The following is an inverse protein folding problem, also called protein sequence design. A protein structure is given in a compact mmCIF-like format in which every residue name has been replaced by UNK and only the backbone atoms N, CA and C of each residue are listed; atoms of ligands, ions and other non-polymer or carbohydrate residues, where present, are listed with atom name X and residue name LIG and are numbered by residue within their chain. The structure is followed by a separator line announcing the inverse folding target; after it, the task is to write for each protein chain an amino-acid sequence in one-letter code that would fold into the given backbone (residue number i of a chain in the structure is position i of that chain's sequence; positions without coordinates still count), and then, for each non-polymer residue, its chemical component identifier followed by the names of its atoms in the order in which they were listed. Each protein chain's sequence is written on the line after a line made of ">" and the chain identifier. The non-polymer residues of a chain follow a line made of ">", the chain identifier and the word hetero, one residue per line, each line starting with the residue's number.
data_IF_420804132215
#
_entry.id   IF_420804132215
#
_cell.length_a   1.000
_cell.length_b   1.000
_cell.length_c   1.000
_cell.angle_alpha   90.00
_cell.angle_beta   90.00
_cell.angle_gamma   90.00
#
_symmetry.space_group_name_H-M   'P 1'
#
loop_
_entity.id
_entity.type
_entity.pdbx_description
1 polymer ?
#
# COMPACT_ATOMS: atom_id res chain seq x y z
N UNK A 1 8.02 2.14 18.98
CA UNK A 1 7.39 2.08 17.60
C UNK A 1 7.32 3.55 17.44
N UNK A 2 8.16 3.73 16.06
CA UNK A 2 8.29 4.57 15.62
C UNK A 2 6.92 5.05 14.71
N UNK A 3 6.09 6.39 15.16
CA UNK A 3 4.96 6.87 15.27
C UNK A 3 5.05 7.23 13.06
N UNK A 4 4.22 6.37 12.30
CA UNK A 4 4.23 7.40 11.01
C UNK A 4 3.64 8.62 10.82
N UNK A 5 3.63 9.52 10.23
CA UNK A 5 2.56 10.44 9.64
C UNK A 5 1.61 9.88 8.49
N UNK A 6 0.49 10.14 9.19
CA UNK A 6 -0.78 9.80 8.11
C UNK A 6 -1.03 10.58 7.20
N UNK A 7 -0.98 10.41 5.71
CA UNK A 7 -0.85 10.99 4.65
C UNK A 7 -2.43 11.57 4.59
N UNK A 8 -3.25 11.05 5.26
CA UNK A 8 -4.45 11.49 5.34
C UNK A 8 -4.87 12.69 6.11
N UNK A 9 -5.02 12.70 7.61
CA UNK A 9 -5.07 13.24 8.82
C UNK A 9 -3.98 14.52 9.15
N UNK A 10 -2.52 14.11 8.34
CA UNK A 10 -1.33 14.50 9.42
C UNK A 10 -0.79 14.41 10.76
N UNK A 11 -1.74 13.48 11.67
CA UNK A 11 -1.13 12.80 12.84
C UNK A 11 -0.20 11.81 12.36
N UNK A 12 0.61 12.01 13.91
CA UNK A 12 1.63 10.73 13.98
C UNK A 12 1.02 9.27 15.06
N UNK A 13 0.00 8.80 14.30
CA UNK A 13 -0.71 7.95 14.75
C UNK A 13 -0.50 6.38 14.04
N UNK A 14 -0.12 6.66 12.35
CA UNK A 14 -0.09 5.49 12.00
C UNK A 14 1.09 4.30 12.56
N UNK A 15 0.57 3.17 12.56
CA UNK A 15 1.31 1.94 12.95
C UNK A 15 1.58 1.06 12.41
N UNK A 16 2.47 0.52 12.04
CA UNK A 16 2.74 -0.68 11.15
C UNK A 16 2.63 -1.66 11.68
N UNK A 17 1.71 -2.58 10.83
CA UNK A 17 1.91 -4.20 11.58
C UNK A 17 2.29 -4.90 10.82
N UNK A 18 3.30 -5.57 11.00
CA UNK A 18 3.75 -6.87 9.95
C UNK A 18 2.81 -8.12 9.97
N UNK A 19 2.80 -8.08 9.22
CA UNK A 19 1.27 -9.34 8.54
C UNK A 19 2.44 -10.22 8.18
N UNK A 20 2.05 -11.45 8.77
CA UNK A 20 2.86 -12.48 8.48
C UNK A 20 1.92 -13.55 7.82
N UNK A 21 1.27 -14.21 6.46
CA UNK A 21 0.57 -14.69 5.84
C UNK A 21 1.24 -15.82 6.47
N UNK A 22 0.26 -16.79 7.59
CA UNK A 22 1.11 -17.97 7.67
C UNK A 22 0.90 -19.05 6.61
N UNK A 23 1.67 -19.89 6.21
CA UNK A 23 1.91 -20.71 5.57
C UNK A 23 1.36 -22.03 4.57
N UNK A 24 -0.26 -21.90 5.08
CA UNK A 24 -0.84 -22.97 4.81
C UNK A 24 -2.02 -22.56 3.16
N UNK A 25 -1.32 -20.97 2.98
CA UNK A 25 -2.01 -20.98 1.78
C UNK A 25 -0.61 -20.53 0.42
N UNK A 26 0.40 -21.28 0.76
CA UNK A 26 1.93 -20.91 -0.22
C UNK A 26 0.81 -21.31 -1.79
N UNK A 27 0.69 -20.96 -2.69
CA UNK A 27 1.34 -20.86 -3.71
C UNK A 27 2.51 -21.19 -3.27
N UNK A 28 2.48 -22.71 -4.13
CA UNK A 28 3.64 -23.24 -4.32
C UNK A 28 4.83 -22.70 -5.29
N UNK A 29 5.85 -22.26 -4.27
CA UNK A 29 6.78 -21.09 -4.84
C UNK A 29 7.90 -22.14 -4.86
N UNK A 30 8.49 -23.12 -5.98
CA UNK A 30 9.73 -23.46 -5.98
C UNK A 30 10.99 -22.67 -6.08
N UNK A 31 10.97 -21.24 -5.62
CA UNK A 31 11.89 -20.05 -6.12
C UNK A 31 12.35 -19.41 -4.78
N UNK A 32 12.24 -19.75 -3.57
CA UNK A 32 12.66 -18.89 -2.47
C UNK A 32 12.54 -17.55 -2.89
N UNK A 33 11.19 -16.82 -3.10
CA UNK A 33 10.44 -15.48 -3.06
C UNK A 33 10.54 -14.89 -1.60
N UNK A 34 11.18 -13.82 -0.98
CA UNK A 34 11.24 -13.27 -0.36
C UNK A 34 9.73 -12.20 -0.40
N UNK A 35 8.68 -12.39 0.42
CA UNK A 35 7.30 -11.54 0.01
C UNK A 35 7.61 -10.92 2.21
N UNK A 36 7.58 -9.85 1.62
CA UNK A 36 7.10 -8.48 3.13
C UNK A 36 5.65 -8.01 2.77
N UNK A 37 4.85 -7.75 3.96
CA UNK A 37 3.83 -7.48 4.27
C UNK A 37 3.78 -6.52 5.29
N UNK A 38 2.66 -5.30 5.02
CA UNK A 38 2.50 -4.26 6.23
C UNK A 38 1.56 -3.38 6.11
N UNK A 39 0.32 -4.38 6.67
CA UNK A 39 -1.02 -3.43 7.24
C UNK A 39 -0.19 -2.06 7.98
N UNK A 40 -0.57 -0.72 7.45
CA UNK A 40 -0.65 0.01 8.03
C UNK A 40 -2.01 0.96 8.34
N UNK A 41 -2.30 1.59 9.82
CA UNK A 41 -3.64 2.03 10.05
C UNK A 41 -3.66 3.21 11.12
N UNK A 42 -4.29 4.08 10.67
CA UNK A 42 -4.63 5.65 11.63
C UNK A 42 -5.46 5.65 12.09
N UNK A 43 -5.26 5.98 13.45
CA UNK A 43 -6.08 5.24 14.81
C UNK A 43 -6.76 6.82 14.76
N UNK A 44 -6.86 7.87 14.32
CA UNK A 44 -7.64 9.17 14.37
C UNK A 44 -8.76 8.49 13.42
N UNK A 45 -8.10 9.24 11.93
CA UNK A 45 -9.19 8.99 10.71
C UNK A 45 -9.67 7.61 10.20
N UNK A 46 -8.86 6.27 10.95
CA UNK A 46 -9.58 5.12 9.92
C UNK A 46 -8.24 4.72 8.85
N UNK A 47 -8.01 5.63 7.97
CA UNK A 47 -7.08 5.52 6.87
C UNK A 47 -5.94 4.35 6.97
N UNK A 48 -6.10 3.35 6.30
CA UNK A 48 -5.06 2.03 6.35
C UNK A 48 -5.16 1.87 4.70
N UNK A 49 -4.05 1.22 4.84
CA UNK A 49 -3.63 0.45 3.44
C UNK A 49 -2.30 -1.06 3.85
N UNK A 50 -2.89 -1.75 3.19
CA UNK A 50 -1.08 -2.73 3.41
C UNK A 50 -0.44 -2.65 2.02
N UNK A 51 0.88 -2.76 2.54
CA UNK A 51 1.75 -2.84 1.22
C UNK A 51 2.49 -4.21 1.50
N UNK A 52 2.47 -4.96 0.14
CA UNK A 52 2.70 -6.40 -0.58
C UNK A 52 3.95 -5.73 -1.04
N UNK A 53 5.26 -6.17 -0.28
CA UNK A 53 6.55 -6.67 -1.14
C UNK A 53 7.34 -7.69 -1.50
N UNK A 54 7.19 -7.51 -2.84
CA UNK A 54 7.60 -8.87 -3.72
C UNK A 54 9.03 -9.07 -4.42
N UNK A 55 9.76 -9.51 -4.22
CA UNK A 55 11.33 -10.00 -4.72
C UNK A 55 11.78 -11.10 -5.15
N UNK A 56 12.03 -10.95 -6.54
CA UNK A 56 11.98 -12.06 -7.84
C UNK A 56 13.53 -12.38 -7.41
N UNK A 57 13.83 -13.51 -7.74
CA UNK A 57 14.93 -13.99 -7.49
C UNK A 57 16.47 -13.68 -8.70
N UNK A 58 15.94 -12.64 -10.06
CA UNK A 58 16.25 -11.69 -11.29
C UNK A 58 16.48 -10.44 -9.62
N UNK A 59 15.92 -10.20 -9.27
CA UNK A 59 16.15 -8.95 -8.92
C UNK A 59 15.53 -7.75 -8.78
N UNK A 60 13.99 -7.78 -9.71
CA UNK A 60 13.10 -7.26 -9.79
C UNK A 60 12.34 -7.39 -8.30
N UNK A 61 12.10 -6.26 -8.02
CA UNK A 61 11.26 -5.86 -6.64
C UNK A 61 9.62 -5.20 -6.88
N UNK A 62 8.99 -5.69 -6.91
CA UNK A 62 7.16 -4.93 -6.84
C UNK A 62 7.19 -4.42 -5.50
N UNK A 63 6.45 -3.22 -5.21
CA UNK A 63 5.49 -2.84 -4.41
C UNK A 63 4.00 -2.77 -4.25
N UNK A 64 3.35 -3.52 -3.99
CA UNK A 64 2.07 -2.63 -4.40
C UNK A 64 1.34 -2.70 -2.99
N UNK A 65 0.46 -1.61 -3.50
CA UNK A 65 0.10 -0.83 -2.29
C UNK A 65 -1.48 -0.37 -2.51
N UNK A 66 -2.19 -1.44 -1.65
CA UNK A 66 -3.60 -1.54 -1.11
C UNK A 66 -4.13 -0.92 -0.33
N UNK A 67 -5.06 0.11 -0.81
CA UNK A 67 -6.23 1.28 0.49
C UNK A 67 -7.46 0.47 0.45
N UNK A 68 -7.49 0.12 1.94
CA UNK A 68 -8.63 -0.53 2.27
C UNK A 68 -9.68 0.02 2.91
N UNK A 69 -10.06 0.89 2.93
CA UNK A 69 -10.71 2.47 3.63
C UNK A 69 -12.00 2.22 3.43
N UNK A 70 -12.92 0.77 4.08
CA UNK A 70 -14.04 0.18 3.66
C UNK A 70 -15.30 0.33 2.97
N UNK A 71 -14.48 1.33 1.32
CA UNK A 71 -14.79 1.46 0.16
C UNK A 71 -15.29 0.84 -0.67
N UNK A 72 -15.52 0.71 -1.07
CA UNK A 72 -15.51 0.04 -2.45
C UNK A 72 -15.11 1.05 -3.87
N UNK A 73 -15.17 1.05 -4.82
CA UNK A 73 -14.06 -0.19 -5.27
C UNK A 73 -12.11 0.17 -4.87
N UNK A 74 -11.69 -1.41 -4.42
CA UNK A 74 -10.02 -0.93 -4.12
C UNK A 74 -9.68 -0.23 -4.78
N UNK A 75 -8.72 0.90 -4.38
CA UNK A 75 -7.71 1.47 -5.00
C UNK A 75 -6.47 1.01 -4.72
N UNK A 76 -5.69 0.22 -5.36
CA UNK A 76 -4.30 -0.16 -5.40
C UNK A 76 -3.17 0.67 -6.53
N UNK A 77 -2.17 0.30 -5.98
CA UNK A 77 -0.89 1.13 -7.02
C UNK A 77 0.30 0.38 -6.43
N UNK A 78 0.73 -0.23 -7.66
CA UNK A 78 2.23 -1.02 -8.05
C UNK A 78 3.30 -0.40 -8.13
N UNK A 79 4.18 -0.27 -7.31
CA UNK A 79 5.58 0.83 -7.93
C UNK A 79 6.52 -0.90 -8.47
N UNK A 80 6.98 -0.52 -9.67
CA UNK A 80 8.00 -1.56 -10.35
C UNK A 80 9.43 -0.82 -10.42
N UNK A 81 10.53 -1.78 -9.72
CA UNK A 81 11.71 -1.45 -9.15
C UNK A 81 12.51 -2.40 -9.92
N UNK A 82 13.49 -1.82 -10.48
CA UNK A 82 15.22 -2.46 -10.72
C UNK A 82 15.84 -2.39 -9.45
N UNK A 83 15.84 -2.06 -8.01
CA UNK A 83 16.52 -2.54 -7.27
C UNK A 83 15.89 -2.30 -5.83
N UNK A 84 16.04 -3.98 -5.20
CA UNK A 84 15.25 -4.13 -3.77
C UNK A 84 16.06 -3.11 -2.97
N UNK A 85 17.09 -2.77 -3.09
CA UNK A 85 17.91 -2.31 -1.98
C UNK A 85 17.34 -0.44 -1.34
N UNK A 86 16.79 0.23 -2.36
CA UNK A 86 16.44 1.77 -1.49
C UNK A 86 15.40 1.71 -1.69
N UNK A 87 14.68 1.72 -1.22
CA UNK A 87 12.68 1.87 -1.08
C UNK A 87 12.58 3.37 -1.13
N UNK A 88 12.75 4.11 -1.84
CA UNK A 88 12.09 5.45 -2.40
C UNK A 88 11.23 5.72 -3.43
N UNK A 89 10.45 6.95 -3.15
CA UNK A 89 9.92 7.23 -4.77
C UNK A 89 10.03 7.28 -5.92
N UNK A 90 11.65 7.82 -5.63
CA UNK A 90 12.52 8.33 -6.58
C UNK A 90 12.93 6.63 -7.34
N UNK A 91 13.33 5.99 -6.64
CA UNK A 91 13.72 4.47 -6.96
C UNK A 91 12.78 3.67 -8.15
N UNK A 92 11.37 4.44 -7.65
CA UNK A 92 10.40 3.65 -8.74
C UNK A 92 10.23 3.80 -10.21
N UNK A 93 10.66 3.02 -11.29
CA UNK A 93 11.12 2.89 -12.29
C UNK A 93 9.41 3.58 -13.42
N UNK A 94 8.24 2.40 -12.93
CA UNK A 94 7.17 2.64 -12.92
C UNK A 94 6.07 2.64 -11.95
N UNK A 95 5.16 3.27 -12.01
CA UNK A 95 3.95 3.00 -10.95
C UNK A 95 2.58 2.69 -12.19
N UNK A 96 1.72 1.60 -11.49
CA UNK A 96 0.78 0.99 -12.04
C UNK A 96 -0.54 1.27 -11.30
N UNK A 97 -1.52 2.04 -11.71
CA UNK A 97 -2.83 2.28 -10.73
C UNK A 97 -3.84 1.55 -10.99
N UNK A 98 -4.59 1.35 -10.25
CA UNK A 98 -5.91 0.36 -10.24
C UNK A 98 -6.84 1.00 -9.37
N UNK A 99 -8.35 1.15 -10.42
CA UNK A 99 -9.61 0.99 -9.48
C UNK A 99 -10.22 -0.08 -9.46
N UNK A 100 -10.60 -1.38 -8.15
CA UNK A 100 -10.56 -2.72 -8.35
C UNK A 100 -9.57 -3.26 -9.13
N UNK A 101 -9.99 -3.62 -10.47
CA UNK A 101 -8.90 -5.01 -11.27
C UNK A 101 -9.08 -4.25 -12.76
N UNK A 102 -9.46 -2.68 -12.63
CA UNK A 102 -9.36 -1.63 -13.77
C UNK A 102 -8.48 -1.07 -13.83
N UNK A 103 -7.61 -1.13 -14.62
CA UNK A 103 -6.22 -0.63 -14.80
C UNK A 103 -7.05 1.47 -15.12
N UNK A 104 -6.62 1.99 -14.50
CA UNK A 104 -6.80 3.95 -14.48
C UNK A 104 -5.70 5.03 -14.43
N UNK A 105 -5.55 6.06 -15.06
CA UNK A 105 -4.45 6.59 -14.73
C UNK A 105 -4.02 7.22 -13.93
N UNK A 106 -2.78 7.77 -13.27
CA UNK A 106 -2.42 8.07 -12.32
C UNK A 106 -3.81 9.42 -11.46
N UNK A 107 -4.11 10.52 -12.35
CA UNK A 107 -4.57 12.01 -11.59
C UNK A 107 -5.99 11.48 -11.38
N UNK A 108 -6.84 10.11 -12.16
CA UNK A 108 -7.92 9.86 -12.17
C UNK A 108 -8.01 9.00 -10.46
N UNK A 109 -6.67 8.26 -10.09
CA UNK A 109 -6.58 7.46 -9.52
C UNK A 109 -5.76 8.26 -8.10
N UNK A 110 -6.02 9.20 -7.98
CA UNK A 110 -5.40 10.22 -6.97
C UNK A 110 -6.27 11.17 -6.45
N UNK A 111 -7.11 11.56 -7.38
CA UNK A 111 -8.70 12.10 -7.18
C UNK A 111 -9.48 11.76 -6.43
N UNK A 112 -9.80 10.08 -6.80
CA UNK A 112 -10.20 9.41 -6.15
C UNK A 112 -10.17 8.66 -4.68
N UNK A 113 -8.77 8.62 -4.35
CA UNK A 113 -7.84 8.35 -2.95
C UNK A 113 -8.22 9.95 -2.33
N UNK A 114 -8.09 10.78 -2.68
CA UNK A 114 -8.03 12.10 -2.15
C UNK A 114 -9.52 12.38 -1.97
N UNK A 115 -10.51 11.80 -2.42
CA UNK A 115 -12.06 12.34 -1.76
C UNK A 115 -12.14 11.21 -1.08
N UNK A 116 -11.76 9.59 -1.27
CA UNK A 116 -11.92 9.62 0.06
C UNK A 116 -11.65 10.07 1.08
N UNK A 117 -10.19 10.12 1.46
CA UNK A 117 -9.69 10.95 2.14
C UNK A 117 -9.81 12.71 2.62
N UNK A 118 -10.79 13.15 2.04
CA UNK A 118 -11.73 13.97 2.56
C UNK A 118 -12.96 13.26 3.49
N UNK A 119 -13.67 12.25 2.74
CA UNK A 119 -14.41 11.71 3.49
C UNK A 119 -14.14 11.10 5.26
N UNK A 120 -12.99 10.48 5.19
CA UNK A 120 -12.33 10.27 6.31
C UNK A 120 -12.11 11.06 7.12
N UNK A 121 -11.67 12.27 6.63
CA UNK A 121 -11.19 13.69 7.51
C UNK A 121 -12.81 14.28 7.99
N UNK A 122 -13.94 14.05 7.43
CA UNK A 122 -14.92 14.42 7.56
C UNK A 122 -15.13 13.64 8.62
N UNK A 123 -15.44 12.70 8.86
CA UNK A 123 -15.73 11.41 9.95
C UNK A 123 -15.08 11.37 10.69
N UNK A 124 -13.84 11.91 11.07
CA UNK A 124 -12.68 11.99 12.07
C UNK A 124 -13.55 13.24 12.95
N UNK A 125 -14.05 12.95 13.49
CA UNK A 125 -15.01 14.03 14.60
C UNK A 125 -13.93 14.38 15.84
N UNK A 126 -13.70 15.59 15.85
CA UNK A 126 -12.70 16.71 16.98
C UNK A 126 -13.13 15.72 18.01
#
# INVERSE_FOLDING_TARGET
>A
METLRCKTCGCESLRPMQVVFEEEDQFDNPLGEEQESRFYSCQVCGDNWLSVKEKTADGECTITFVHQMETAPVLKRVAHMSNAVVISDESVDEWEYFKGDKPVDEAEWEALLSDRRDTLKATCVN
#
